data_IF_888224161825
#
_entry.id   IF_888224161825
#
_cell.length_a   1.000
_cell.length_b   1.000
_cell.length_c   1.000
_cell.angle_alpha   90.00
_cell.angle_beta   90.00
_cell.angle_gamma   90.00
#
_symmetry.space_group_name_H-M   'P 1'
#
loop_
_entity.id
_entity.type
_entity.pdbx_description
1 polymer ?
#
# COMPACT_ATOMS: atom_id res chain seq x y z
N UNK A 1 4.19 -34.13 -20.57
CA UNK A 1 5.14 -33.36 -19.12
C UNK A 1 3.98 -32.17 -18.87
N UNK A 2 3.59 -32.15 -17.64
CA UNK A 2 2.98 -31.58 -17.02
C UNK A 2 2.97 -30.35 -16.58
N UNK A 3 2.18 -29.03 -16.99
CA UNK A 3 2.11 -27.48 -17.16
C UNK A 3 1.11 -27.16 -16.18
N UNK A 4 1.42 -27.82 -14.47
CA UNK A 4 0.92 -27.00 -13.60
C UNK A 4 0.91 -26.19 -12.73
N UNK A 5 2.14 -25.19 -13.49
CA UNK A 5 3.01 -24.52 -12.47
C UNK A 5 2.18 -22.75 -12.41
N UNK A 6 1.84 -22.73 -13.66
CA UNK A 6 1.53 -20.84 -14.35
C UNK A 6 0.27 -20.32 -13.56
N UNK A 7 -0.82 -21.33 -13.60
CA UNK A 7 -1.97 -20.24 -13.06
C UNK A 7 -2.12 -19.91 -11.43
N UNK A 8 -1.13 -20.33 -10.22
CA UNK A 8 -1.62 -19.91 -9.47
C UNK A 8 -0.76 -18.63 -9.08
N UNK A 9 0.02 -17.86 -10.27
CA UNK A 9 0.71 -16.73 -10.03
C UNK A 9 -0.51 -15.48 -9.64
N UNK A 10 -1.40 -15.24 -10.40
CA UNK A 10 -2.19 -14.47 -10.30
C UNK A 10 -3.22 -14.50 -8.93
N UNK A 11 -3.43 -15.59 -8.55
CA UNK A 11 -4.02 -15.93 -7.28
C UNK A 11 -3.15 -15.40 -5.82
N UNK A 12 -2.53 -15.82 -5.73
CA UNK A 12 -1.19 -15.86 -5.26
C UNK A 12 -1.11 -14.33 -4.57
N UNK A 13 -0.51 -14.07 -5.85
CA UNK A 13 -0.70 -12.17 -6.03
C UNK A 13 -1.58 -11.49 -5.22
N UNK A 14 -2.81 -11.78 -6.07
CA UNK A 14 -4.14 -11.23 -5.20
C UNK A 14 -4.06 -11.32 -3.68
N UNK A 15 -4.47 -12.69 -3.46
CA UNK A 15 -4.18 -12.86 -1.77
C UNK A 15 -3.09 -11.65 -0.98
N UNK A 16 -2.21 -11.84 -1.11
CA UNK A 16 -1.20 -11.18 -0.69
C UNK A 16 -1.09 -9.79 -0.86
N UNK A 17 -1.62 -9.43 -2.14
CA UNK A 17 -2.05 -7.69 -1.81
C UNK A 17 -3.27 -7.54 -1.06
N UNK A 18 -4.58 -8.34 -1.18
CA UNK A 18 -5.43 -8.09 -0.07
C UNK A 18 -4.66 -8.04 1.77
N UNK A 19 -4.28 -8.51 1.59
CA UNK A 19 -3.38 -8.56 2.87
C UNK A 19 -2.75 -7.98 3.20
N UNK A 20 -1.91 -7.21 2.20
CA UNK A 20 -0.54 -5.55 2.50
C UNK A 20 -1.88 -4.63 2.97
N UNK A 21 -2.77 -5.01 1.69
CA UNK A 21 -4.36 -3.45 2.09
C UNK A 21 -4.64 -3.40 2.94
N UNK A 22 -5.27 -4.80 3.65
CA UNK A 22 -5.84 -4.65 5.32
C UNK A 22 -4.53 -4.09 5.94
N UNK A 23 -3.76 -4.65 6.08
CA UNK A 23 -2.83 -3.93 7.08
C UNK A 23 -2.47 -2.85 6.84
N UNK A 24 -2.01 -2.10 5.84
CA UNK A 24 -1.84 -0.81 5.74
C UNK A 24 -2.71 -0.12 6.02
N UNK A 25 -4.23 -0.34 5.81
CA UNK A 25 -5.68 0.47 6.39
C UNK A 25 -5.45 0.37 7.61
N UNK A 26 -5.04 -1.15 8.41
CA UNK A 26 -5.26 -1.03 9.79
C UNK A 26 -4.16 -0.05 10.55
N UNK A 27 -3.12 0.14 9.83
CA UNK A 27 -1.57 0.52 10.46
C UNK A 27 -2.16 2.13 10.37
N UNK A 28 -2.60 2.73 9.27
CA UNK A 28 -2.71 4.00 9.05
C UNK A 28 -4.15 4.96 9.81
N UNK A 29 -5.22 3.89 9.77
CA UNK A 29 -6.28 4.23 10.81
C UNK A 29 -5.31 3.93 12.60
N UNK A 30 -4.35 3.11 12.95
CA UNK A 30 -3.90 3.33 14.20
C UNK A 30 -3.29 4.33 14.40
N UNK A 31 -2.11 4.85 13.37
CA UNK A 31 -1.41 6.17 13.41
C UNK A 31 -2.73 7.24 13.04
N UNK A 32 -3.56 7.54 12.57
CA UNK A 32 -4.73 8.34 12.69
C UNK A 32 -5.03 8.91 13.97
N UNK A 33 -5.75 7.53 14.85
CA UNK A 33 -6.46 7.67 15.98
C UNK A 33 -4.83 7.78 17.08
N UNK A 34 -3.79 7.36 16.90
CA UNK A 34 -2.60 7.85 17.99
C UNK A 34 -2.47 9.44 17.35
N UNK A 35 -2.06 10.11 16.61
CA UNK A 35 -1.59 11.53 16.38
C UNK A 35 -2.38 12.06 16.70
N UNK A 36 -3.55 12.49 16.46
CA UNK A 36 -4.79 13.47 17.09
C UNK A 36 -5.12 14.43 17.93
N UNK A 37 -4.17 14.25 18.53
CA UNK A 37 -3.85 15.62 19.89
C UNK A 37 -2.73 16.44 19.90
N UNK A 38 -1.16 15.89 18.96
CA UNK A 38 -0.41 16.62 18.97
C UNK A 38 0.11 16.89 17.53
N UNK A 39 -0.42 16.03 16.52
CA UNK A 39 -0.53 16.48 15.27
C UNK A 39 -2.08 16.26 14.12
N UNK A 40 -2.84 17.19 14.32
CA UNK A 40 -4.25 17.10 13.60
C UNK A 40 -4.07 16.74 12.00
N UNK A 41 -3.48 17.42 11.59
CA UNK A 41 -3.11 17.38 10.12
C UNK A 41 -2.79 16.04 9.34
N UNK A 42 -1.62 15.98 9.98
CA UNK A 42 -1.11 13.96 9.87
C UNK A 42 -2.08 13.30 10.12
N UNK A 43 -2.70 13.11 11.55
CA UNK A 43 -4.12 12.27 11.85
C UNK A 43 -4.98 12.46 10.88
N UNK A 44 -5.99 13.53 9.96
CA UNK A 44 -6.29 13.64 8.80
C UNK A 44 -5.75 12.96 7.61
N UNK A 45 -4.30 12.99 7.74
CA UNK A 45 -3.76 12.74 5.49
C UNK A 45 -3.69 10.83 6.37
N UNK A 46 -3.24 10.42 7.52
CA UNK A 46 -3.24 8.82 7.63
C UNK A 46 -4.64 8.54 7.62
N UNK A 47 -5.83 9.37 7.69
CA UNK A 47 -7.19 8.81 7.89
C UNK A 47 -7.92 8.66 6.32
N UNK A 48 -7.18 9.70 5.45
CA UNK A 48 -7.49 9.37 4.34
C UNK A 48 -7.17 8.35 3.38
N UNK A 49 -5.48 8.08 3.55
CA UNK A 49 -4.94 6.92 3.63
C UNK A 49 -5.24 5.60 3.62
N UNK A 50 -6.02 5.70 5.45
CA UNK A 50 -6.69 4.56 5.43
C UNK A 50 -7.84 4.21 4.80
N UNK A 51 -8.73 5.45 4.79
CA UNK A 51 -9.68 4.99 3.56
C UNK A 51 -9.57 5.14 2.13
N UNK A 52 -8.58 5.41 1.55
CA UNK A 52 -8.29 5.13 0.30
C UNK A 52 -7.42 3.13 -0.22
N UNK A 53 -6.78 3.08 1.34
CA UNK A 53 -6.17 1.82 0.97
C UNK A 53 -7.71 0.68 1.09
N UNK A 54 -8.72 1.10 2.06
CA UNK A 54 -9.71 0.49 2.38
C UNK A 54 -10.70 0.20 0.96
N UNK A 55 -10.89 1.51 0.38
CA UNK A 55 -11.39 1.49 -0.87
C UNK A 55 -10.41 0.80 -2.06
N UNK A 56 -9.58 0.53 -2.09
CA UNK A 56 -8.51 -0.35 -3.09
C UNK A 56 -8.66 -1.92 -2.32
N UNK A 57 -8.86 -2.12 -1.42
CA UNK A 57 -8.86 -3.55 -0.76
C UNK A 57 -10.59 -4.16 -1.21
N UNK A 58 -11.41 -3.56 -1.00
CA UNK A 58 -12.55 -3.29 -1.69
C UNK A 58 -12.78 -3.64 -3.09
N UNK A 59 -11.97 -3.28 -3.89
CA UNK A 59 -12.40 -3.16 -5.12
C UNK A 59 -11.18 -4.80 -5.35
N UNK A 60 -10.09 -4.72 -4.87
CA UNK A 60 -9.41 -6.12 -5.09
C UNK A 60 -9.84 -7.72 -4.80
N UNK A 61 -10.59 -7.10 -3.90
CA UNK A 61 -11.49 -8.18 -3.37
C UNK A 61 -12.74 -8.84 -3.98
N UNK A 62 -13.56 -7.56 -4.55
CA UNK A 62 -14.66 -8.22 -5.68
C UNK A 62 -13.79 -8.35 -7.15
N UNK A 63 -12.97 -7.70 -7.57
CA UNK A 63 -12.55 -7.96 -8.91
C UNK A 63 -10.94 -7.59 -8.96
N UNK A 64 -9.68 -8.00 -9.43
CA UNK A 64 -8.79 -8.06 -9.34
C UNK A 64 -7.84 -7.25 -11.34
N UNK A 65 -8.87 -6.50 -11.48
CA UNK A 65 -8.54 -5.81 -13.33
C UNK A 65 -7.96 -4.71 -12.66
N UNK A 66 -7.19 -4.56 -14.09
CA UNK A 66 -6.43 -3.44 -14.14
C UNK A 66 -6.13 -2.05 -13.62
N UNK A 67 -7.59 -1.14 -13.63
CA UNK A 67 -8.25 -0.54 -12.43
C UNK A 67 -8.13 -0.58 -10.63
N UNK A 68 -8.99 -1.73 -10.66
CA UNK A 68 -8.21 -1.84 -9.07
C UNK A 68 -6.64 -2.25 -8.69
N UNK A 69 -6.00 -2.95 -9.40
CA UNK A 69 -4.77 -2.73 -9.65
C UNK A 69 -3.87 -1.52 -9.05
N UNK A 70 -4.30 -1.13 -10.24
CA UNK A 70 -3.53 1.03 -10.36
C UNK A 70 -4.25 1.46 -8.78
N UNK A 71 -5.49 1.60 -8.52
CA UNK A 71 -5.78 2.39 -7.24
C UNK A 71 -5.49 1.58 -6.25
N UNK A 72 -5.02 0.04 -6.17
CA UNK A 72 -4.04 -0.38 -5.07
C UNK A 72 -2.47 0.44 -5.01
N UNK A 73 -1.83 0.52 -6.42
CA UNK A 73 -0.97 1.05 -6.26
C UNK A 73 -0.72 2.22 -6.17
N UNK A 74 -1.70 3.22 -6.62
CA UNK A 74 -1.42 4.35 -5.96
C UNK A 74 -1.72 4.75 -4.32
N UNK A 75 -2.86 4.26 -3.44
CA UNK A 75 -3.09 4.04 -2.39
C UNK A 75 -2.02 3.43 -1.40
N UNK A 76 -1.32 2.94 -2.30
CA UNK A 76 0.67 2.53 -1.50
C UNK A 76 1.31 3.77 -1.40
N UNK A 77 1.50 4.42 -3.22
CA UNK A 77 2.08 5.16 -3.47
C UNK A 77 2.05 6.76 -2.64
N UNK A 78 0.70 7.02 -2.42
CA UNK A 78 0.30 7.80 -1.35
C UNK A 78 1.04 8.10 0.02
N UNK A 79 0.85 6.42 0.24
CA UNK A 79 1.31 6.64 1.91
C UNK A 79 2.62 6.51 1.97
N UNK A 80 3.54 6.08 1.02
CA UNK A 80 5.00 6.57 0.60
C UNK A 80 5.44 7.86 0.65
N UNK A 81 4.33 8.41 -0.22
CA UNK A 81 4.71 10.01 -0.55
C UNK A 81 4.36 10.83 1.07
N UNK A 82 3.10 10.12 1.70
CA UNK A 82 3.01 10.72 3.10
C UNK A 82 4.17 10.80 4.00
N UNK A 83 5.14 9.55 4.18
CA UNK A 83 6.11 9.44 5.19
C UNK A 83 7.36 10.43 4.60
N UNK A 84 7.73 10.72 3.62
CA UNK A 84 8.46 10.68 2.98
C UNK A 84 8.52 12.35 2.83
N UNK A 85 7.56 13.34 2.49
CA UNK A 85 7.69 14.32 2.27
C UNK A 85 7.99 15.00 3.67
N UNK A 86 6.98 14.68 4.70
CA UNK A 86 7.02 15.55 6.20
C UNK A 86 8.49 15.05 6.57
N UNK A 87 8.90 13.80 6.35
CA UNK A 87 10.14 13.20 6.92
C UNK A 87 11.73 13.97 6.62
N UNK A 88 11.44 14.31 5.07
CA UNK A 88 12.75 15.36 4.58
C UNK A 88 12.20 16.64 4.21
N UNK A 89 10.98 17.07 5.22
CA UNK A 89 11.02 18.48 5.75
C UNK A 89 11.51 19.08 6.66
N UNK A 90 11.12 17.74 8.02
CA UNK A 90 11.74 17.52 9.37
C UNK A 90 13.30 17.31 9.17
N UNK A 91 13.61 16.75 8.21
CA UNK A 91 15.18 16.67 8.70
C UNK A 91 15.72 18.45 8.01
N UNK A 92 15.01 18.54 6.76
CA UNK A 92 15.51 19.97 6.28
C UNK A 92 15.74 20.86 7.66
N UNK A 93 14.66 20.84 8.51
CA UNK A 93 14.94 22.12 9.41
C UNK A 93 15.64 21.48 10.64
N UNK A 94 16.70 20.90 10.43
CA UNK A 94 17.24 20.42 11.59
C UNK A 94 16.57 18.80 12.49
N UNK A 95 15.59 18.87 12.28
CA UNK A 95 15.16 16.90 13.22
C UNK A 95 16.23 15.70 13.04
N UNK A 96 16.55 14.71 13.47
CA UNK A 96 17.63 13.98 13.55
C UNK A 96 16.72 12.85 12.51
N UNK A 97 17.08 12.35 11.91
CA UNK A 97 16.53 11.04 11.52
C UNK A 97 15.98 10.03 12.32
N UNK A 98 16.28 9.66 13.43
CA UNK A 98 16.07 8.66 14.29
C UNK A 98 14.71 9.55 15.35
N UNK A 99 14.75 10.54 15.52
CA UNK A 99 13.47 11.06 15.94
C UNK A 99 12.29 10.95 15.22
N UNK A 100 12.37 10.71 14.13
CA UNK A 100 11.17 10.77 13.28
C UNK A 100 10.76 8.94 12.90
N UNK A 101 11.62 8.55 13.49
CA UNK A 101 11.76 7.12 12.87
C UNK A 101 10.52 5.79 14.19
N UNK A 102 9.71 6.17 14.17
CA UNK A 102 8.67 5.75 14.72
C UNK A 102 8.53 4.19 14.30
N UNK A 103 8.26 3.03 14.69
CA UNK A 103 8.02 2.01 14.43
C UNK A 103 7.14 1.49 13.43
N UNK A 104 5.98 2.35 13.53
CA UNK A 104 4.85 2.07 13.14
C UNK A 104 4.48 2.94 11.75
N UNK A 105 5.35 3.98 11.62
CA UNK A 105 5.32 4.75 10.47
C UNK A 105 6.45 3.94 9.65
N UNK A 106 7.45 3.48 10.43
CA UNK A 106 8.56 2.19 9.43
C UNK A 106 7.61 1.15 9.44
N UNK A 107 6.73 0.31 9.74
CA UNK A 107 5.92 -0.40 9.22
C UNK A 107 4.73 0.08 8.10
N UNK A 108 4.12 1.07 8.61
CA UNK A 108 3.41 1.96 7.26
C UNK A 108 4.20 1.85 6.20
N UNK A 109 5.40 2.64 6.02
CA UNK A 109 6.52 2.92 4.48
C UNK A 109 6.71 1.41 3.87
N UNK A 110 7.20 0.20 4.90
CA UNK A 110 7.45 -0.74 4.38
C UNK A 110 6.17 -1.42 3.97
N UNK A 111 5.12 -1.33 4.38
CA UNK A 111 3.41 -1.73 3.77
C UNK A 111 3.52 -1.25 2.62
N UNK A 112 3.35 0.14 2.71
CA UNK A 112 3.02 1.04 1.49
C UNK A 112 3.62 0.69 0.15
N UNK A 113 5.13 0.64 0.09
CA UNK A 113 6.10 0.42 -0.75
C UNK A 113 5.73 -1.68 -1.70
N UNK A 114 5.70 -2.31 -0.26
CA UNK A 114 4.97 -3.51 -0.75
C UNK A 114 3.61 -3.61 -1.94
N UNK A 115 2.65 -3.16 -1.06
CA UNK A 115 1.55 -3.03 -1.86
C UNK A 115 1.74 -2.07 -3.32
N UNK A 116 2.34 -0.80 -3.59
CA UNK A 116 2.70 -0.72 -4.87
C UNK A 116 3.72 -1.65 -5.57
N UNK A 117 4.96 -2.61 -5.22
CA UNK A 117 5.79 -3.27 -6.23
C UNK A 117 4.92 -4.56 -6.19
N UNK A 118 3.83 -5.15 -5.29
CA UNK A 118 2.81 -6.36 -5.52
C UNK A 118 2.00 -6.14 -6.30
N UNK A 119 1.25 -4.77 -6.16
CA UNK A 119 -0.10 -4.18 -7.62
C UNK A 119 0.92 -4.14 -8.82
N UNK A 120 1.82 -3.64 -9.40
CA UNK A 120 2.65 -3.07 -10.54
C UNK A 120 2.90 -4.60 -10.85
N UNK A 121 3.19 -5.46 -10.08
CA UNK A 121 3.85 -6.84 -10.53
C UNK A 121 2.62 -7.61 -11.01
N UNK A 122 1.46 -7.85 -10.20
CA UNK A 122 0.09 -8.49 -10.52
C UNK A 122 -0.46 -7.44 -11.80
N UNK A 123 -0.53 -6.25 -11.96
CA UNK A 123 -0.74 -5.33 -13.16
C UNK A 123 -0.04 -6.28 -14.53
N UNK A 124 1.19 -6.19 -14.38
CA UNK A 124 2.65 -6.97 -15.38
C UNK A 124 1.96 -8.03 -15.86
N UNK A 125 1.53 -8.86 -15.08
CA UNK A 125 1.21 -10.55 -15.24
C UNK A 125 0.18 -10.13 -15.68
N UNK A 126 -1.03 -9.68 -15.30
CA UNK A 126 -2.57 -9.80 -15.84
C UNK A 126 -2.39 -9.00 -17.34
N UNK A 127 -1.59 -8.35 -18.02
CA UNK A 127 -1.16 -7.43 -19.42
C UNK A 127 -0.56 -8.35 -19.92
N UNK A 128 -0.14 -9.75 -19.75
CA UNK A 128 1.17 -9.94 -20.37
C UNK A 128 0.39 -10.74 -21.14
N UNK A 129 0.46 -10.83 -22.90
CA UNK A 129 -0.05 -11.51 -23.88
C UNK A 129 -0.18 -13.13 -24.00
N UNK A 130 1.25 -13.48 -23.40
CA UNK A 130 1.74 -14.51 -23.39
C UNK A 130 0.80 -15.73 -22.08
N UNK A 131 -0.22 -15.31 -21.36
CA UNK A 131 -1.22 -15.58 -20.51
C UNK A 131 -2.23 -16.01 -21.49
N UNK A 132 -2.37 -17.54 -21.75
CA UNK A 132 -3.72 -18.32 -22.38
C UNK A 132 -4.27 -17.71 -21.12
N UNK A 133 -5.39 -16.74 -20.99
CA UNK A 133 -6.79 -16.99 -20.56
C UNK A 133 -7.84 -18.39 -20.80
N UNK A 134 -7.87 -18.84 -19.84
CA UNK A 134 -8.95 -20.10 -19.80
C UNK A 134 -9.98 -19.56 -20.32
#
# INVERSE_FOLDING_TARGET
>A
MSSTGTDRGPVVGRRILIVLLALTALVHARLAAGTGAEGPILAALDGIVAIVAGVALAMVVRRADAPALLTAAVAGGLGVALFLVPGLVAIAGGSSWTAWLDPWMFGALLLDAMVVRIAVFTMRKVGDPGSKTP
#
